data_IF_029326594157
#
_entry.id   IF_029326594157
#
_cell.length_a   1.000
_cell.length_b   1.000
_cell.length_c   1.000
_cell.angle_alpha   90.00
_cell.angle_beta   90.00
_cell.angle_gamma   90.00
#
_symmetry.space_group_name_H-M   'P 1'
#
loop_
_entity.id
_entity.type
_entity.pdbx_description
1 polymer ?
#
# COMPACT_ATOMS: atom_id res chain seq x y z
N UNK A 1 31.76 -57.58 -36.86
CA UNK A 1 31.75 -56.90 -36.06
C UNK A 1 30.79 -55.92 -35.30
N UNK A 2 30.12 -56.25 -34.40
CA UNK A 2 28.82 -55.44 -33.48
C UNK A 2 29.20 -54.27 -33.27
N UNK A 3 28.49 -53.05 -33.69
CA UNK A 3 28.75 -51.71 -33.49
C UNK A 3 27.90 -51.07 -32.47
N UNK A 4 28.40 -51.09 -30.72
CA UNK A 4 27.10 -50.85 -29.93
C UNK A 4 26.43 -48.83 -30.31
N UNK A 5 25.49 -48.55 -30.56
CA UNK A 5 25.30 -47.13 -30.17
C UNK A 5 24.92 -46.97 -28.74
N UNK A 6 25.54 -46.00 -28.40
CA UNK A 6 25.14 -45.59 -26.65
C UNK A 6 24.45 -44.04 -27.05
N UNK A 7 23.32 -44.29 -26.79
CA UNK A 7 22.03 -43.44 -26.21
C UNK A 7 22.41 -42.58 -25.35
N UNK A 8 22.69 -41.29 -25.15
CA UNK A 8 22.99 -40.27 -24.27
C UNK A 8 21.61 -39.66 -23.95
N UNK A 9 21.16 -39.95 -23.32
CA UNK A 9 20.01 -39.03 -22.49
C UNK A 9 20.18 -37.62 -21.78
N UNK A 10 20.13 -36.72 -22.44
CA UNK A 10 20.11 -35.63 -21.75
C UNK A 10 18.60 -35.05 -20.94
N UNK A 11 19.14 -35.55 -19.63
CA UNK A 11 18.24 -34.99 -18.75
C UNK A 11 17.86 -33.72 -18.71
N UNK A 12 16.94 -32.72 -19.04
CA UNK A 12 16.72 -31.91 -18.95
C UNK A 12 15.91 -30.97 -17.34
N UNK A 13 17.17 -30.51 -16.67
CA UNK A 13 16.33 -30.42 -15.67
C UNK A 13 15.77 -28.71 -15.79
N UNK A 14 14.41 -28.91 -15.17
CA UNK A 14 13.41 -27.65 -15.16
C UNK A 14 13.69 -26.97 -14.00
N UNK A 15 14.42 -26.50 -13.92
CA UNK A 15 14.10 -24.99 -12.90
C UNK A 15 13.20 -24.61 -12.43
N UNK A 16 12.57 -25.08 -11.45
CA UNK A 16 11.52 -24.04 -10.76
C UNK A 16 12.15 -22.59 -9.81
N UNK A 17 11.90 -21.58 -10.77
CA UNK A 17 12.09 -20.33 -10.57
C UNK A 17 11.05 -19.51 -9.42
N UNK A 18 11.50 -20.25 -7.88
CA UNK A 18 10.26 -19.93 -6.80
C UNK A 18 10.65 -18.23 -7.04
N UNK A 19 10.27 -17.38 -7.92
CA UNK A 19 9.70 -16.01 -7.33
C UNK A 19 9.24 -15.72 -6.11
N UNK A 20 10.06 -15.43 -5.58
CA UNK A 20 9.61 -14.81 -3.98
C UNK A 20 9.12 -12.94 -4.09
N UNK A 21 7.64 -13.27 -3.65
CA UNK A 21 6.67 -11.97 -3.81
C UNK A 21 7.94 -10.60 -3.24
N UNK A 22 7.76 -9.61 -4.58
CA UNK A 22 8.48 -8.71 -3.76
C UNK A 22 7.97 -8.04 -2.34
N UNK A 23 8.71 -7.64 -1.92
CA UNK A 23 7.63 -6.82 -0.43
C UNK A 23 8.56 -5.12 -0.30
N UNK A 24 7.73 -3.92 -0.90
CA UNK A 24 8.07 -2.71 -0.64
C UNK A 24 8.10 -1.98 0.33
N UNK A 25 8.83 -1.32 1.20
CA UNK A 25 8.60 -0.76 2.82
C UNK A 25 8.62 0.53 3.12
N UNK A 26 7.47 1.15 3.15
CA UNK A 26 7.60 2.77 3.30
C UNK A 26 7.80 3.18 4.49
N UNK A 27 8.51 3.82 4.90
CA UNK A 27 9.04 4.84 5.69
C UNK A 27 8.32 5.95 6.04
N UNK A 28 7.52 5.74 7.41
CA UNK A 28 6.44 7.06 7.36
C UNK A 28 7.02 8.26 8.43
N UNK A 29 7.23 9.40 7.92
CA UNK A 29 7.93 10.74 8.80
C UNK A 29 6.57 11.40 8.86
N UNK A 30 6.40 12.00 10.34
CA UNK A 30 5.70 13.07 10.42
C UNK A 30 6.34 14.80 9.99
N UNK A 31 5.40 15.51 9.99
CA UNK A 31 5.86 16.95 9.50
C UNK A 31 7.05 17.61 9.84
N UNK A 32 7.87 16.85 11.09
CA UNK A 32 9.74 17.24 11.22
C UNK A 32 10.22 16.22 10.67
N UNK A 33 10.17 15.49 10.06
CA UNK A 33 10.80 14.45 8.94
C UNK A 33 11.08 13.28 10.07
N UNK A 34 10.78 13.15 11.40
CA UNK A 34 11.26 12.33 12.54
C UNK A 34 10.23 10.98 11.91
N UNK A 35 10.62 9.58 11.96
CA UNK A 35 10.17 8.23 12.00
C UNK A 35 9.17 8.26 12.38
N UNK A 36 7.96 8.03 12.19
CA UNK A 36 6.84 7.03 13.30
C UNK A 36 6.65 5.74 12.62
N UNK A 37 7.38 5.16 12.35
CA UNK A 37 7.61 3.62 11.90
C UNK A 37 7.31 3.31 10.48
N UNK A 38 6.79 2.00 10.05
CA UNK A 38 6.59 1.68 8.76
C UNK A 38 5.85 0.90 8.05
N UNK A 39 5.32 0.74 7.01
CA UNK A 39 4.56 -0.12 6.14
C UNK A 39 5.08 -1.33 5.32
N UNK A 40 5.00 -2.48 5.76
CA UNK A 40 5.54 -3.12 4.11
C UNK A 40 4.07 -3.42 4.02
N UNK A 41 4.24 -3.21 2.43
CA UNK A 41 3.57 -4.16 1.29
C UNK A 41 3.97 -5.08 0.62
N UNK A 42 2.78 -5.76 0.15
CA UNK A 42 3.08 -6.40 -1.24
C UNK A 42 2.39 -8.03 -1.54
N UNK A 43 2.17 -8.30 -2.50
CA UNK A 43 1.31 -8.66 -3.27
C UNK A 43 1.13 -10.28 -3.01
N UNK A 44 0.68 -11.23 -3.31
CA UNK A 44 0.39 -13.23 -3.03
C UNK A 44 0.58 -13.34 -4.40
N UNK A 45 1.22 -14.17 -4.56
CA UNK A 45 1.59 -14.71 -6.06
C UNK A 45 0.44 -16.13 -5.47
N UNK A 46 0.47 -16.74 -6.48
CA UNK A 46 0.00 -18.11 -7.24
C UNK A 46 -1.49 -18.44 -7.77
N UNK A 47 -1.76 -19.49 -8.02
CA UNK A 47 -3.03 -20.09 -8.42
C UNK A 47 -3.89 -20.19 -6.76
N UNK A 48 -5.21 -19.22 -7.17
CA UNK A 48 -6.23 -18.98 -5.67
C UNK A 48 -5.19 -17.64 -4.96
N UNK A 49 -4.33 -17.60 -4.99
CA UNK A 49 -4.02 -16.32 -3.76
C UNK A 49 -4.83 -14.83 -3.86
N UNK A 50 -5.18 -14.76 -2.58
CA UNK A 50 -6.39 -13.80 -3.02
C UNK A 50 -5.25 -12.34 -3.29
N UNK A 51 -6.07 -11.70 -4.19
CA UNK A 51 -5.83 -10.39 -4.74
C UNK A 51 -5.45 -9.39 -4.05
N UNK A 52 -4.86 -8.28 -4.33
CA UNK A 52 -4.97 -6.83 -3.79
C UNK A 52 -3.32 -6.89 -3.18
N UNK A 53 -3.31 -5.68 -2.31
CA UNK A 53 -2.25 -5.38 -2.12
C UNK A 53 -1.95 -5.86 -0.39
N UNK A 54 -1.35 -6.46 0.33
CA UNK A 54 -1.44 -6.90 1.80
C UNK A 54 -0.23 -5.64 2.45
N UNK A 55 -0.90 -5.05 3.57
CA UNK A 55 -0.28 -3.91 4.38
C UNK A 55 0.20 -4.57 5.72
N UNK A 56 1.34 -4.44 6.00
CA UNK A 56 1.56 -4.40 7.43
C UNK A 56 2.31 -3.22 8.20
N UNK A 57 1.28 -2.52 8.89
CA UNK A 57 2.27 -1.50 9.63
C UNK A 57 2.78 -1.73 11.41
N UNK A 58 3.65 -1.28 11.44
CA UNK A 58 4.23 -1.39 12.97
C UNK A 58 4.78 0.49 12.99
N UNK A 59 3.73 1.27 13.59
CA UNK A 59 3.67 2.80 14.08
C UNK A 59 3.90 2.63 15.47
N UNK A 60 4.56 4.31 16.01
CA UNK A 60 4.81 4.48 16.90
C UNK A 60 4.73 6.20 16.98
N UNK A 61 4.65 6.98 17.87
CA UNK A 61 4.43 8.54 18.15
C UNK A 61 3.52 9.17 17.72
N UNK A 62 2.64 8.16 16.88
CA UNK A 62 1.29 9.27 16.77
C UNK A 62 0.21 9.39 18.18
N UNK A 63 -0.44 10.29 17.88
CA UNK A 63 -1.42 10.86 18.88
C UNK A 63 -2.56 9.59 18.91
N UNK A 64 -2.83 9.40 19.99
CA UNK A 64 -4.02 8.03 20.58
C UNK A 64 -4.97 8.64 19.94
N UNK A 65 -5.68 7.05 19.52
CA UNK A 65 -6.99 7.64 18.84
C UNK A 65 -7.26 6.78 17.66
N UNK A 66 -8.11 7.00 16.89
CA UNK A 66 -8.86 6.68 15.25
C UNK A 66 -8.32 7.33 14.80
N UNK A 67 -7.45 6.92 13.23
CA UNK A 67 -7.19 7.71 12.16
C UNK A 67 -7.03 7.18 11.44
N UNK A 68 -7.53 7.62 10.33
CA UNK A 68 -7.68 7.47 8.96
C UNK A 68 -6.47 7.28 8.26
N UNK A 69 -6.44 6.46 7.31
CA UNK A 69 -5.15 6.49 6.61
C UNK A 69 -4.99 5.91 5.15
N UNK A 70 -4.88 6.67 4.13
CA UNK A 70 -5.27 6.61 2.45
C UNK A 70 -4.29 6.35 1.87
N UNK A 71 -3.95 5.99 0.44
CA UNK A 71 -3.22 6.09 -0.85
C UNK A 71 -3.16 7.28 -1.38
N UNK A 72 -2.57 8.08 -1.38
CA UNK A 72 -2.25 9.42 -2.35
C UNK A 72 -1.63 9.29 -3.48
N UNK A 73 -2.06 10.01 -4.61
CA UNK A 73 -1.97 9.84 -5.94
C UNK A 73 -0.53 10.07 -6.13
N UNK A 74 0.26 11.04 -5.38
CA UNK A 74 1.83 11.20 -6.04
C UNK A 74 2.82 10.92 -4.98
N UNK A 75 4.05 10.64 -5.58
CA UNK A 75 5.31 9.84 -4.53
C UNK A 75 5.66 11.23 -3.87
N UNK A 76 5.19 11.97 -2.82
CA UNK A 76 6.33 12.92 -2.93
C UNK A 76 4.73 13.39 -1.50
N UNK A 77 5.76 13.73 -0.34
CA UNK A 77 5.78 14.13 0.79
C UNK A 77 6.36 15.31 1.54
N UNK A 78 6.11 16.68 0.73
CA UNK A 78 6.57 17.73 1.42
C UNK A 78 5.58 18.55 2.66
N UNK A 79 6.87 18.49 3.84
CA UNK A 79 6.26 19.09 4.88
C UNK A 79 5.73 20.65 4.76
N UNK A 80 4.88 21.52 5.56
CA UNK A 80 4.29 20.51 6.64
C UNK A 80 3.39 19.92 6.69
N UNK A 81 2.87 20.42 5.29
CA UNK A 81 0.66 19.63 5.33
C UNK A 81 0.91 18.10 4.49
N UNK A 82 1.72 18.13 4.08
CA UNK A 82 2.04 16.92 2.71
C UNK A 82 0.86 16.74 1.46
N UNK A 83 0.40 18.05 0.95
CA UNK A 83 -0.55 18.56 0.07
C UNK A 83 0.53 18.06 -1.65
N UNK A 84 1.40 18.25 -1.43
CA UNK A 84 2.40 17.65 -2.46
C UNK A 84 1.66 16.45 -2.74
N UNK A 85 1.33 15.13 -2.08
CA UNK A 85 1.03 14.01 -2.03
C UNK A 85 0.08 13.96 -2.80
N UNK A 86 -1.07 15.12 -3.68
CA UNK A 86 -2.19 15.63 -3.84
C UNK A 86 -3.89 15.08 -3.29
N UNK A 87 -4.58 14.54 -4.02
CA UNK A 87 -5.75 13.99 -3.62
C UNK A 87 -5.74 12.19 -3.68
N UNK A 88 -6.72 11.67 -2.84
CA UNK A 88 -6.63 9.98 -2.55
C UNK A 88 -6.34 9.37 -4.14
N UNK A 89 -5.43 8.27 -4.45
CA UNK A 89 -4.99 7.80 -5.42
C UNK A 89 -6.74 7.24 -5.88
N UNK A 90 -7.11 7.48 -7.06
CA UNK A 90 -8.52 7.67 -7.53
C UNK A 90 -8.55 6.92 -9.38
N UNK A 91 -7.69 5.69 -9.73
CA UNK A 91 -7.66 5.95 -11.35
C UNK A 91 -9.37 5.74 -12.08
N UNK A 92 -10.23 6.00 -10.94
CA UNK A 92 -11.52 5.18 -11.38
C UNK A 92 -12.63 6.44 -11.40
N UNK A 93 -11.74 7.71 -10.86
CA UNK A 93 -12.36 8.78 -10.61
C UNK A 93 -13.99 8.46 -9.97
N UNK A 94 -14.09 7.83 -8.92
CA UNK A 94 -14.82 7.60 -8.29
C UNK A 94 -15.63 8.74 -6.94
N UNK A 95 -16.23 8.47 -6.38
CA UNK A 95 -16.65 9.35 -4.92
C UNK A 95 -15.73 8.65 -3.97
N UNK A 96 -15.52 9.61 -2.62
CA UNK A 96 -14.43 8.46 -1.62
C UNK A 96 -15.56 8.05 -0.67
N UNK A 97 -14.94 7.25 -0.04
CA UNK A 97 -15.74 6.54 0.68
C UNK A 97 -16.02 4.99 0.78
N UNK A 98 -15.77 4.18 1.90
CA UNK A 98 -16.06 2.69 1.62
C UNK A 98 -17.80 2.32 1.64
N UNK A 99 -18.30 3.18 2.13
CA UNK A 99 -19.39 3.54 2.57
C UNK A 99 -20.68 4.30 1.49
N UNK A 100 -19.66 4.56 0.68
CA UNK A 100 -20.24 5.86 -0.11
C UNK A 100 -20.78 5.03 -1.48
N UNK A 101 -22.57 5.29 -1.93
CA UNK A 101 -22.90 3.96 -2.96
C UNK A 101 -22.27 5.08 -4.27
N UNK A 102 -21.06 5.73 -4.60
CA UNK A 102 -20.74 6.49 -5.61
C UNK A 102 -19.47 6.01 -5.78
N UNK A 103 -18.78 5.42 -4.51
CA UNK A 103 -17.81 5.41 -3.76
C UNK A 103 -17.01 4.04 -4.31
N UNK A 104 -16.32 3.68 -4.07
CA UNK A 104 -15.15 4.35 -3.33
C UNK A 104 -13.94 4.75 -4.06
N UNK A 105 -12.43 5.53 -3.85
CA UNK A 105 -11.34 5.35 -3.89
C UNK A 105 -10.92 4.00 -3.69
N UNK A 106 -10.00 4.09 -5.21
CA UNK A 106 -8.93 2.81 -4.71
C UNK A 106 -7.79 2.67 -3.87
N UNK A 107 -7.54 4.48 -3.34
CA UNK A 107 -6.51 4.66 -2.15
C UNK A 107 -7.44 4.57 -0.86
N UNK A 108 -8.87 4.48 -0.87
CA UNK A 108 -9.57 4.32 0.50
C UNK A 108 -9.48 3.14 1.36
N UNK A 109 -9.28 2.92 2.56
CA UNK A 109 -8.97 1.64 3.64
C UNK A 109 -10.01 2.19 4.59
N UNK A 110 -10.34 1.47 5.63
CA UNK A 110 -10.35 1.56 7.08
C UNK A 110 -9.81 2.34 7.86
N UNK A 111 -10.23 3.00 9.14
CA UNK A 111 -9.27 3.38 9.89
C UNK A 111 -8.40 2.20 10.41
N UNK A 112 -7.59 2.97 11.42
CA UNK A 112 -7.31 2.14 12.25
C UNK A 112 -7.14 2.73 13.79
N UNK A 113 -6.68 2.04 15.11
CA UNK A 113 -6.75 2.61 16.27
C UNK A 113 -5.03 2.39 16.71
N UNK A 114 -4.58 3.75 17.25
CA UNK A 114 -3.20 4.31 17.64
C UNK A 114 -3.63 3.95 19.41
N UNK A 115 -2.90 3.03 20.32
CA UNK A 115 -3.33 2.92 21.68
C UNK A 115 -2.90 4.39 22.65
N UNK A 116 -3.06 4.26 23.61
CA UNK A 116 -2.45 5.08 25.03
C UNK A 116 -1.00 5.76 24.72
N UNK A 117 -0.31 4.50 24.08
CA UNK A 117 1.28 5.08 23.96
C UNK A 117 1.63 5.17 22.70
N UNK A 118 0.74 5.96 22.53
CA UNK A 118 1.31 6.10 20.78
C UNK A 118 1.22 5.21 19.48
N UNK A 119 1.09 3.85 19.85
CA UNK A 119 1.54 2.75 18.82
C UNK A 119 0.25 2.12 18.31
N UNK A 120 0.80 1.75 17.14
CA UNK A 120 -0.20 0.67 16.07
C UNK A 120 0.39 -0.34 15.65
N UNK A 121 -0.03 -1.40 15.97
CA UNK A 121 0.33 -2.73 14.90
C UNK A 121 -0.68 -3.28 14.72
N UNK A 122 -0.50 -3.32 12.86
CA UNK A 122 -1.91 -3.84 11.97
C UNK A 122 -1.81 -4.40 10.86
N UNK A 123 -2.44 -5.27 10.24
CA UNK A 123 -2.41 -6.24 8.77
C UNK A 123 -3.57 -5.56 8.46
N UNK A 124 -3.44 -5.20 6.69
CA UNK A 124 -5.02 -4.72 6.42
C UNK A 124 -4.69 -5.46 4.68
N UNK A 125 -5.74 -5.81 3.77
CA UNK A 125 -5.73 -5.93 2.51
C UNK A 125 -6.24 -4.70 2.04
N UNK A 126 -5.83 -3.49 0.81
CA UNK A 126 -6.48 -3.10 -0.11
C UNK A 126 -6.78 -4.00 -1.19
N UNK A 127 -8.00 -4.20 -2.02
CA UNK A 127 -7.87 -5.21 -3.50
C UNK A 127 -8.26 -4.25 -4.61
N UNK A 128 -7.91 -3.06 -4.08
CA UNK A 128 -8.55 -2.18 -5.09
C UNK A 128 -7.17 -1.66 -6.20
N UNK A 129 -5.98 -1.57 -5.44
CA UNK A 129 -4.65 -1.24 -5.76
C UNK A 129 -4.25 -2.43 -6.12
N UNK A 130 -2.52 -2.30 -6.76
CA UNK A 130 -1.95 -3.15 -7.29
C UNK A 130 -0.13 -2.96 -7.01
N UNK A 131 0.46 -3.99 -6.92
CA UNK A 131 1.99 -4.11 -7.11
C UNK A 131 2.37 -4.12 -8.59
N UNK A 132 1.76 -4.16 -9.43
CA UNK A 132 2.04 -4.48 -10.79
C UNK A 132 2.54 -3.27 -11.75
N UNK A 133 2.11 -3.23 -12.98
CA UNK A 133 2.30 -1.85 -14.37
C UNK A 133 1.04 -1.97 -14.66
N UNK A 134 -0.16 -2.12 -14.19
CA UNK A 134 -1.82 -1.36 -14.96
C UNK A 134 -1.73 -0.07 -13.82
N UNK A 135 -3.19 0.42 -14.01
CA UNK A 135 -4.03 1.36 -14.01
C UNK A 135 -4.02 1.76 -11.99
N UNK A 136 -4.36 0.82 -11.51
CA UNK A 136 -4.62 0.35 -9.75
C UNK A 136 -2.78 0.52 -9.41
N UNK A 137 -1.99 0.23 -9.61
CA UNK A 137 -0.61 0.37 -9.37
C UNK A 137 -0.11 1.31 -8.32
N UNK A 138 0.01 0.67 -7.30
CA UNK A 138 1.19 1.87 -6.29
C UNK A 138 1.97 2.74 -6.94
N UNK A 139 2.77 2.09 -7.96
CA UNK A 139 3.72 2.70 -8.82
C UNK A 139 3.44 3.18 -9.73
N UNK A 140 2.31 3.78 -10.34
CA UNK A 140 1.94 4.48 -11.52
C UNK A 140 2.48 5.53 -11.73
N UNK A 141 2.34 6.46 -12.00
CA UNK A 141 2.86 7.69 -12.65
C UNK A 141 4.05 7.93 -11.79
N UNK A 142 5.19 7.51 -11.60
CA UNK A 142 6.19 8.04 -10.78
C UNK A 142 5.90 6.86 -9.32
N UNK A 143 4.81 6.40 -8.82
CA UNK A 143 4.81 6.23 -7.74
C UNK A 143 3.43 6.84 -6.61
N UNK A 144 3.51 6.52 -5.60
CA UNK A 144 1.99 7.00 -4.57
C UNK A 144 2.71 7.57 -3.26
N UNK A 145 2.04 7.81 -2.72
CA UNK A 145 2.19 8.18 -0.90
C UNK A 145 1.66 7.30 -0.22
N UNK A 146 1.46 6.56 1.18
CA UNK A 146 1.00 5.76 2.37
C UNK A 146 1.04 7.48 3.43
N UNK A 147 -0.92 7.80 3.47
CA UNK A 147 -1.12 9.06 4.21
C UNK A 147 -1.37 8.58 5.44
N UNK A 148 -1.19 9.15 6.65
CA UNK A 148 -1.55 9.15 7.56
C UNK A 148 -2.65 10.15 7.84
N UNK A 149 -3.70 10.47 8.58
CA UNK A 149 -4.65 11.44 8.77
C UNK A 149 -5.22 12.13 10.34
N UNK A 150 -5.09 12.97 11.09
CA UNK A 150 -5.46 13.23 12.10
C UNK A 150 -6.55 12.82 12.69
N UNK A 151 -7.66 12.11 12.15
CA UNK A 151 -8.73 11.72 12.76
C UNK A 151 -9.01 10.80 11.86
N UNK A 152 -10.28 9.74 12.24
CA UNK A 152 -10.79 8.83 11.60
C UNK A 152 -11.40 9.32 10.40
N UNK A 153 -11.61 8.68 9.18
CA UNK A 153 -12.66 8.65 8.03
C UNK A 153 -13.92 8.33 8.54
N UNK A 154 -14.88 9.38 8.23
CA UNK A 154 -16.46 8.67 8.60
C UNK A 154 -16.55 7.66 7.11
N UNK A 155 -15.89 7.79 6.23
CA UNK A 155 -16.29 6.40 4.87
C UNK A 155 -17.42 6.66 4.54
N UNK A 156 -17.92 8.02 3.89
CA UNK A 156 -18.79 8.50 2.70
C UNK A 156 -18.99 9.73 2.91
N UNK A 157 -18.06 11.00 3.34
CA UNK A 157 -17.16 12.33 3.13
C UNK A 157 -16.92 12.62 1.93
N UNK A 158 -17.34 13.08 1.05
CA UNK A 158 -16.56 13.04 -0.64
C UNK A 158 -15.65 14.43 0.07
N UNK A 159 -14.67 14.62 -0.50
CA UNK A 159 -13.19 13.98 -1.15
C UNK A 159 -12.53 13.12 0.07
N UNK A 160 -12.58 13.42 1.14
CA UNK A 160 -11.85 12.72 2.60
C UNK A 160 -12.12 12.17 3.82
N UNK A 161 -13.60 12.00 3.94
CA UNK A 161 -14.04 11.58 4.83
C UNK A 161 -13.75 12.31 6.04
N UNK A 162 -13.65 13.81 5.92
CA UNK A 162 -13.67 14.45 6.90
C UNK A 162 -12.25 13.81 8.04
N UNK A 163 -11.19 13.54 7.65
CA UNK A 163 -10.30 12.91 8.25
C UNK A 163 -9.22 13.97 8.62
N UNK A 164 -9.42 15.29 8.29
CA UNK A 164 -8.66 16.35 9.25
C UNK A 164 -6.73 16.09 8.29
N UNK A 165 -6.41 16.87 9.15
CA UNK A 165 -4.76 17.11 8.56
C UNK A 165 -4.17 16.12 8.19
N UNK A 166 -3.22 16.01 7.56
CA UNK A 166 -2.64 15.19 7.02
C UNK A 166 -1.55 15.15 8.55
N UNK A 167 -0.51 14.05 8.90
CA UNK A 167 0.12 14.00 10.22
C UNK A 167 1.34 13.18 9.87
N UNK A 168 1.32 12.15 9.06
CA UNK A 168 2.28 11.28 8.66
C UNK A 168 2.49 10.76 7.27
N UNK A 169 3.45 10.81 6.40
CA UNK A 169 3.73 10.68 4.69
C UNK A 169 4.66 9.70 4.37
N UNK A 170 4.43 8.73 4.03
CA UNK A 170 5.76 7.28 3.46
C UNK A 170 5.60 7.73 1.71
N UNK A 171 6.39 7.59 0.80
CA UNK A 171 6.39 7.52 -0.39
C UNK A 171 6.70 6.21 -0.60
N UNK A 172 5.89 5.66 -1.71
CA UNK A 172 6.24 4.15 -2.53
C UNK A 172 6.59 4.59 -4.17
N UNK A 173 7.70 4.24 -4.02
CA UNK A 173 7.96 3.30 -5.13
C UNK A 173 8.73 2.61 -5.66
N UNK A 174 8.69 1.96 -6.76
CA UNK A 174 10.04 0.92 -7.26
C UNK A 174 11.20 1.07 -6.68
#
# INVERSE_FOLDING_TARGET
MKTKSFSLAIGLCLALSITAAAKTTVELKDAQGKSVGTAVLWSKTGKGAASGVFIKADLHGLPPGVHAFHFHQKALCEAPDFKSAGPHFNPEAKKHGLENPDGHHAGDMNNFTVNAKGQAKFKVVNKDVTLGDDSHSLFSNGGTALMIHAKADDLKTDPAGNAGDRIACGVITK
#
